data_IF_187590011983
#
_entry.id   IF_187590011983
#
_cell.length_a   1.000
_cell.length_b   1.000
_cell.length_c   1.000
_cell.angle_alpha   90.00
_cell.angle_beta   90.00
_cell.angle_gamma   90.00
#
_symmetry.space_group_name_H-M   'P 1'
#
loop_
_entity.id
_entity.type
_entity.pdbx_description
1 polymer ?
#
# COMPACT_ATOMS: atom_id res chain seq x y z
N UNK A 1 12.77 4.24 -3.50
CA UNK A 1 14.14 2.77 -4.24
C UNK A 1 14.94 2.53 -4.84
N UNK A 2 16.09 1.67 -5.72
CA UNK A 2 16.08 1.93 -7.13
C UNK A 2 15.53 0.88 -7.63
N UNK A 3 15.09 -0.08 -7.05
CA UNK A 3 14.09 -1.33 -7.48
C UNK A 3 12.80 -0.54 -7.97
N UNK A 4 12.06 0.27 -7.16
CA UNK A 4 11.07 1.34 -7.24
C UNK A 4 11.27 1.90 -8.86
N UNK A 5 12.35 2.98 -8.56
CA UNK A 5 12.66 3.20 -10.03
C UNK A 5 12.66 2.52 -11.39
N UNK A 6 13.81 1.46 -11.30
CA UNK A 6 13.70 0.61 -12.27
C UNK A 6 12.30 -0.05 -12.76
N UNK A 7 11.51 -0.83 -12.19
CA UNK A 7 10.37 -1.00 -12.52
C UNK A 7 9.46 -0.02 -12.93
N UNK A 8 9.53 1.07 -12.67
CA UNK A 8 8.34 2.18 -13.10
C UNK A 8 9.18 2.62 -14.18
N UNK A 9 10.30 2.89 -14.46
CA UNK A 9 10.98 3.47 -15.61
C UNK A 9 11.41 2.49 -16.97
N UNK A 10 11.32 1.25 -16.51
CA UNK A 10 11.34 0.39 -17.15
C UNK A 10 10.52 -0.97 -18.17
N UNK A 11 8.95 0.01 -17.30
CA UNK A 11 7.94 -0.57 -17.70
C UNK A 11 7.98 -2.32 -17.80
N UNK A 12 8.46 -3.22 -16.97
CA UNK A 12 8.61 -4.31 -16.57
C UNK A 12 7.41 -4.78 -16.55
N UNK A 13 6.92 -6.06 -17.41
CA UNK A 13 5.35 -6.35 -17.58
C UNK A 13 5.38 -7.88 -16.56
N UNK A 14 4.39 -7.70 -15.69
CA UNK A 14 3.88 -8.59 -14.97
C UNK A 14 3.67 -9.82 -15.56
N UNK A 15 4.45 -11.31 -14.32
CA UNK A 15 4.56 -12.65 -15.11
C UNK A 15 3.10 -12.94 -15.60
N UNK A 16 3.01 -13.36 -16.60
CA UNK A 16 2.28 -13.87 -17.71
C UNK A 16 1.82 -15.14 -16.92
N UNK A 17 0.39 -15.29 -15.89
CA UNK A 17 -0.50 -16.06 -15.63
C UNK A 17 -1.56 -16.32 -16.26
N UNK A 18 -1.90 -17.93 -16.86
CA UNK A 18 -2.88 -18.24 -17.17
C UNK A 18 -4.18 -18.47 -16.04
N UNK A 19 -5.57 -18.57 -16.46
CA UNK A 19 -6.66 -19.24 -15.52
C UNK A 19 -7.44 -20.30 -15.82
N UNK A 20 -8.17 -20.73 -15.00
CA UNK A 20 -9.26 -21.63 -15.06
C UNK A 20 -10.51 -20.83 -16.11
N UNK A 21 -11.53 -21.58 -16.95
CA UNK A 21 -12.39 -21.47 -17.38
C UNK A 21 -13.71 -21.13 -16.53
N UNK A 22 -13.88 -21.84 -15.26
CA UNK A 22 -14.41 -22.02 -13.96
C UNK A 22 -14.17 -20.78 -13.33
N UNK A 23 -12.85 -20.21 -13.00
CA UNK A 23 -12.80 -19.80 -12.28
C UNK A 23 -13.63 -18.44 -11.68
N UNK A 24 -14.31 -18.51 -10.59
CA UNK A 24 -15.30 -16.82 -10.24
C UNK A 24 -14.77 -15.80 -9.89
N UNK A 25 -13.77 -16.01 -8.94
CA UNK A 25 -13.06 -15.03 -8.37
C UNK A 25 -12.26 -14.07 -9.22
N UNK A 26 -12.76 -14.36 -10.43
CA UNK A 26 -11.78 -13.12 -11.70
C UNK A 26 -12.91 -12.61 -12.21
N UNK A 27 -14.26 -13.08 -12.04
CA UNK A 27 -15.06 -12.62 -12.64
C UNK A 27 -15.80 -11.31 -12.23
N UNK A 28 -15.45 -10.51 -11.48
CA UNK A 28 -16.30 -9.72 -11.00
C UNK A 28 -16.08 -8.18 -11.78
N UNK A 29 -17.54 -7.72 -12.07
CA UNK A 29 -17.42 -6.14 -12.43
C UNK A 29 -16.37 -5.38 -12.53
N UNK A 30 -15.48 -4.32 -13.12
CA UNK A 30 -14.81 -3.23 -12.93
C UNK A 30 -15.77 -1.96 -12.31
N UNK A 31 -15.03 -1.74 -10.83
CA UNK A 31 -15.59 -0.56 -10.61
C UNK A 31 -15.30 0.28 -11.11
N UNK A 32 -15.99 1.47 -11.78
CA UNK A 32 -15.47 2.74 -12.10
C UNK A 32 -15.12 4.02 -10.49
N UNK A 33 -13.48 4.33 -11.07
CA UNK A 33 -13.49 4.69 -9.75
C UNK A 33 -12.92 4.15 -8.34
N UNK A 34 -12.27 4.16 -7.44
CA UNK A 34 -11.29 4.02 -6.45
C UNK A 34 -12.81 4.81 -4.61
N UNK A 35 -12.81 3.57 -3.99
CA UNK A 35 -12.93 4.55 -2.78
C UNK A 35 -12.62 5.42 -2.15
N UNK A 36 -11.07 5.02 -2.11
CA UNK A 36 -9.84 5.54 -1.41
C UNK A 36 -9.14 5.81 -2.79
N UNK A 37 -8.49 7.10 -3.25
CA UNK A 37 -7.80 7.00 -4.60
C UNK A 37 -6.47 7.26 -3.72
N UNK A 38 -5.23 6.43 -4.77
CA UNK A 38 -3.81 7.06 -4.57
C UNK A 38 -3.37 8.18 -4.26
N UNK A 39 -3.95 9.21 -4.86
CA UNK A 39 -3.40 10.37 -4.23
C UNK A 39 -3.70 10.79 -3.02
N UNK A 40 -4.95 10.33 -2.11
CA UNK A 40 -5.56 10.72 -1.23
C UNK A 40 -5.02 9.46 0.07
N UNK A 41 -4.56 8.55 -0.55
CA UNK A 41 -4.32 7.66 0.25
C UNK A 41 -2.83 7.91 1.26
N UNK A 42 -1.65 8.46 -0.23
CA UNK A 42 -0.58 9.03 -0.12
C UNK A 42 -0.49 10.02 0.57
N UNK A 43 -1.10 11.18 0.15
CA UNK A 43 -1.12 12.63 0.60
C UNK A 43 -1.43 12.17 2.45
N UNK A 44 -2.78 11.37 2.51
CA UNK A 44 -3.08 11.42 4.26
C UNK A 44 -2.16 10.79 4.85
N UNK A 45 -1.66 9.92 4.51
CA UNK A 45 -0.42 8.62 5.15
C UNK A 45 0.47 9.76 5.55
N UNK A 46 1.15 10.42 4.56
CA UNK A 46 2.52 11.16 4.26
C UNK A 46 2.33 12.12 5.54
N UNK A 47 0.80 12.80 5.31
CA UNK A 47 1.01 14.18 5.94
C UNK A 47 0.65 13.90 7.62
N UNK A 48 -0.44 13.09 7.65
CA UNK A 48 -0.66 12.41 9.64
C UNK A 48 0.46 12.47 10.21
N UNK A 49 1.38 11.64 9.51
CA UNK A 49 2.96 11.28 10.35
C UNK A 49 3.91 11.92 10.48
N UNK A 50 3.97 12.81 9.04
CA UNK A 50 4.88 14.04 9.36
C UNK A 50 4.42 14.94 10.22
N UNK A 51 3.63 15.27 10.59
CA UNK A 51 2.65 16.26 11.48
C UNK A 51 2.74 16.06 12.40
N UNK A 52 2.42 14.58 12.77
CA UNK A 52 2.84 14.49 14.43
C UNK A 52 4.21 14.46 14.52
N UNK A 53 4.88 14.08 13.49
CA UNK A 53 6.69 13.90 14.02
C UNK A 53 6.94 15.59 14.36
N UNK A 54 6.64 16.61 13.40
CA UNK A 54 6.90 17.54 13.81
C UNK A 54 6.33 18.48 15.20
N UNK A 55 4.98 18.47 15.39
CA UNK A 55 4.46 18.58 16.78
C UNK A 55 4.91 17.56 17.93
N UNK A 56 5.36 16.33 17.79
CA UNK A 56 5.90 15.58 18.91
C UNK A 56 6.95 16.05 19.09
N UNK A 57 7.99 16.32 18.54
CA UNK A 57 9.95 16.29 18.16
C UNK A 57 9.47 17.70 19.00
N UNK A 58 8.74 18.82 18.68
CA UNK A 58 8.85 19.78 18.66
C UNK A 58 8.19 20.38 20.17
N UNK A 59 7.03 19.31 20.66
CA UNK A 59 6.49 19.39 22.14
C UNK A 59 7.74 18.32 23.18
N UNK A 60 8.69 17.43 22.84
CA UNK A 60 9.63 16.98 23.52
C UNK A 60 10.79 17.85 23.75
N UNK A 61 11.42 18.66 22.92
CA UNK A 61 12.26 19.32 22.54
C UNK A 61 12.24 21.25 23.72
N UNK A 62 10.80 21.01 23.28
CA UNK A 62 10.46 22.54 24.36
C UNK A 62 10.09 22.55 25.46
N UNK A 63 9.41 21.69 26.02
CA UNK A 63 8.57 21.33 27.24
C UNK A 63 9.55 20.64 27.89
N UNK A 64 10.20 19.08 27.31
CA UNK A 64 10.87 18.94 27.93
C UNK A 64 12.13 18.49 28.08
N UNK A 65 12.88 19.51 27.50
CA UNK A 65 13.62 19.61 26.88
C UNK A 65 15.27 18.41 26.60
N UNK A 66 14.55 17.40 25.64
CA UNK A 66 14.82 16.62 25.28
C UNK A 66 15.36 16.33 24.10
N UNK A 67 16.16 16.80 23.98
CA UNK A 67 17.24 16.90 22.50
C UNK A 67 17.85 15.35 22.05
N UNK A 68 18.17 15.88 20.71
CA UNK A 68 18.77 15.03 20.02
C UNK A 68 20.30 14.98 20.04
N UNK A 69 20.89 13.76 20.65
CA UNK A 69 22.51 14.49 20.09
C UNK A 69 22.90 13.62 18.72
N UNK A 70 23.06 14.50 18.04
CA UNK A 70 23.69 14.33 16.78
C UNK A 70 24.56 15.64 16.00
N UNK A 71 25.13 15.40 14.58
CA UNK A 71 26.02 16.30 14.69
C UNK A 71 25.56 17.77 14.23
N UNK A 72 24.03 17.70 13.97
CA UNK A 72 23.53 18.88 13.59
C UNK A 72 23.56 19.57 14.62
N UNK A 73 23.84 20.61 15.32
CA UNK A 73 24.18 21.76 16.02
C UNK A 73 22.51 22.37 16.64
N UNK A 74 21.99 21.92 15.76
CA UNK A 74 20.20 22.55 15.94
C UNK A 74 19.47 21.09 16.21
N UNK A 75 18.44 20.87 17.36
CA UNK A 75 18.01 19.90 17.73
C UNK A 75 16.78 19.53 17.22
N UNK A 76 16.26 21.09 16.77
CA UNK A 76 14.82 20.45 15.86
C UNK A 76 15.17 19.94 14.69
N UNK A 77 16.02 20.44 13.96
CA UNK A 77 16.46 19.66 12.56
C UNK A 77 17.20 17.83 12.63
N UNK A 78 18.07 17.89 13.40
CA UNK A 78 18.58 16.99 14.06
C UNK A 78 17.40 15.87 14.69
N UNK A 79 16.44 16.68 15.27
CA UNK A 79 15.53 14.85 15.60
C UNK A 79 14.60 14.89 14.32
N UNK A 80 14.05 15.90 13.62
CA UNK A 80 13.30 15.61 12.53
C UNK A 80 14.01 14.78 11.48
N UNK A 81 14.92 14.90 11.09
CA UNK A 81 16.00 14.08 10.32
C UNK A 81 16.20 12.75 10.42
N UNK A 82 16.01 12.67 11.80
CA UNK A 82 15.72 11.11 12.30
C UNK A 82 14.45 10.84 11.86
N UNK A 83 13.69 11.07 12.30
CA UNK A 83 12.25 10.62 12.94
C UNK A 83 11.91 10.66 11.24
N UNK A 84 11.91 12.12 10.37
CA UNK A 84 11.62 12.11 9.05
C UNK A 84 11.43 11.11 7.97
N UNK A 85 13.58 11.43 8.22
CA UNK A 85 14.36 10.66 7.39
C UNK A 85 13.93 8.56 7.08
N UNK A 86 14.43 8.04 7.92
CA UNK A 86 13.61 6.81 9.12
C UNK A 86 11.74 6.37 8.17
N UNK A 87 10.92 7.65 8.39
CA UNK A 87 9.85 7.16 7.65
C UNK A 87 9.54 7.25 6.11
N UNK A 88 10.39 8.04 5.73
CA UNK A 88 10.31 8.12 4.09
C UNK A 88 11.57 7.25 3.88
N UNK A 89 12.45 6.43 4.27
CA UNK A 89 13.28 5.65 3.62
C UNK A 89 12.54 4.34 3.70
N UNK A 90 11.73 4.10 4.68
CA UNK A 90 10.66 2.70 5.10
C UNK A 90 9.80 2.85 3.92
N UNK A 91 9.08 4.55 3.92
CA UNK A 91 8.18 3.99 2.47
C UNK A 91 8.38 3.81 1.28
N UNK A 92 9.72 4.23 0.93
CA UNK A 92 10.53 3.60 -0.34
C UNK A 92 10.88 2.35 -0.18
N UNK A 93 11.29 1.99 1.17
CA UNK A 93 11.55 -0.07 1.10
C UNK A 93 9.90 -0.48 0.60
N UNK A 94 8.83 -0.07 1.53
CA UNK A 94 7.68 -0.77 1.37
C UNK A 94 7.30 -0.94 0.18
N UNK A 95 6.99 0.63 -0.96
CA UNK A 95 6.82 0.47 -2.17
C UNK A 95 7.69 -0.46 -2.89
N UNK A 96 9.04 -0.47 -2.66
CA UNK A 96 9.74 -1.84 -3.67
C UNK A 96 9.33 -3.07 -3.55
N UNK A 97 8.86 -3.50 -2.27
CA UNK A 97 8.75 -4.34 -2.30
C UNK A 97 7.32 -4.65 -2.78
N UNK A 98 6.45 -3.96 -2.99
CA UNK A 98 5.28 -4.08 -2.97
C UNK A 98 5.30 -4.17 -4.83
N UNK A 99 5.95 -3.24 -5.72
CA UNK A 99 6.10 -3.42 -6.85
C UNK A 99 6.98 -4.93 -7.33
N UNK A 100 7.87 -5.09 -6.67
CA UNK A 100 8.52 -6.45 -6.48
C UNK A 100 7.63 -7.36 -6.85
N UNK A 101 6.96 -7.57 -5.62
CA UNK A 101 5.67 -8.94 -5.58
C UNK A 101 4.79 -8.87 -7.01
N UNK A 102 4.35 -7.56 -6.90
CA UNK A 102 3.35 -7.45 -7.63
C UNK A 102 3.58 -8.13 -9.45
N UNK A 103 5.28 -7.58 -9.59
CA UNK A 103 5.73 -8.02 -11.05
C UNK A 103 5.84 -9.54 -11.07
N UNK A 104 6.17 -9.90 -9.90
CA UNK A 104 6.91 -11.47 -9.63
C UNK A 104 5.57 -12.77 -9.97
N UNK A 105 4.51 -11.99 -9.18
CA UNK A 105 3.26 -12.90 -9.07
C UNK A 105 2.73 -12.62 -9.72
N UNK A 106 2.56 -11.81 -10.54
CA UNK A 106 1.44 -11.81 -11.83
C UNK A 106 -0.51 -12.30 -11.24
N UNK A 107 -0.39 -12.16 -10.18
CA UNK A 107 -1.65 -12.53 -9.89
C UNK A 107 -3.17 -11.74 -10.05
N UNK A 108 -3.96 -11.94 -11.25
CA UNK A 108 -4.95 -11.55 -11.87
C UNK A 108 -5.91 -11.23 -10.54
N UNK A 109 -6.56 -9.66 -10.71
CA UNK A 109 -7.71 -8.87 -10.17
C UNK A 109 -8.96 -9.90 -10.02
N UNK A 110 -9.87 -9.55 -9.40
CA UNK A 110 -11.31 -9.44 -9.25
C UNK A 110 -11.97 -9.45 -10.76
N UNK A 111 -11.54 -8.30 -10.90
CA UNK A 111 -12.15 -8.05 -12.15
C UNK A 111 -11.65 -8.03 -13.73
N UNK A 112 -10.78 -9.16 -13.52
CA UNK A 112 -9.80 -9.56 -14.47
C UNK A 112 -10.07 -9.90 -16.27
N UNK A 113 -11.75 -10.55 -15.82
CA UNK A 113 -12.22 -11.04 -17.16
C UNK A 113 -13.04 -9.98 -17.79
N UNK A 114 -13.20 -8.79 -17.14
CA UNK A 114 -14.20 -8.01 -17.67
C UNK A 114 -13.51 -6.49 -18.50
N UNK A 115 -11.90 -6.91 -18.03
CA UNK A 115 -10.94 -5.94 -18.11
C UNK A 115 -10.33 -6.45 -19.60
N UNK A 116 -9.69 -7.69 -19.70
CA UNK A 116 -9.22 -8.74 -20.65
C UNK A 116 -10.18 -9.02 -21.87
N UNK A 117 -11.29 -9.49 -21.40
CA UNK A 117 -12.58 -9.70 -22.47
C UNK A 117 -11.86 -10.89 -23.34
N UNK A 118 -11.74 -12.12 -23.08
CA UNK A 118 -10.80 -13.16 -24.09
C UNK A 118 -12.04 -13.57 -24.81
N UNK A 119 -11.50 -13.74 -26.08
CA UNK A 119 -12.20 -14.42 -27.33
C UNK A 119 -12.91 -16.12 -26.33
N UNK A 120 -13.91 -16.15 -25.99
CA UNK A 120 -13.89 -17.62 -25.79
C UNK A 120 -14.22 -18.70 -26.35
N UNK A 121 -14.49 -18.11 -27.83
CA UNK A 121 -15.00 -19.02 -29.22
C UNK A 121 -13.59 -19.79 -29.03
N UNK A 122 -12.46 -19.10 -29.31
CA UNK A 122 -11.10 -19.36 -29.44
C UNK A 122 -10.70 -20.48 -28.34
N UNK A 123 -11.07 -20.27 -27.40
CA UNK A 123 -10.21 -20.52 -26.09
C UNK A 123 -11.23 -22.12 -25.72
N UNK A 124 -10.69 -23.27 -26.10
CA UNK A 124 -11.16 -24.62 -25.75
C UNK A 124 -10.63 -24.41 -24.19
N UNK A 125 -12.02 -24.44 -23.20
CA UNK A 125 -12.05 -24.39 -22.25
C UNK A 125 -12.13 -25.96 -21.14
N UNK A 126 -12.08 -26.66 -21.94
CA UNK A 126 -12.12 -28.42 -21.02
C UNK A 126 -10.42 -28.91 -20.92
N UNK A 127 -9.51 -27.74 -21.87
CA UNK A 127 -8.03 -28.03 -21.66
C UNK A 127 -7.65 -27.59 -19.91
N UNK A 128 -8.41 -27.16 -19.08
CA UNK A 128 -8.09 -27.06 -17.87
C UNK A 128 -7.71 -25.67 -17.70
N UNK A 129 -6.68 -25.75 -17.44
CA UNK A 129 -5.70 -23.99 -17.39
C UNK A 129 -5.01 -23.38 -18.53
N UNK A 130 -5.39 -22.01 -18.81
CA UNK A 130 -5.05 -21.56 -19.98
C UNK A 130 -4.42 -20.56 -20.04
N UNK A 131 -3.35 -21.32 -20.96
CA UNK A 131 -2.32 -20.16 -20.87
C UNK A 131 -2.11 -19.20 -22.10
N UNK A 132 -2.52 -19.48 -22.72
CA UNK A 132 -2.47 -18.96 -24.22
C UNK A 132 -3.71 -18.48 -24.41
N UNK A 133 -4.27 -17.39 -24.16
CA UNK A 133 -5.26 -16.07 -24.63
C UNK A 133 -4.98 -15.04 -25.12
N UNK A 134 -5.67 -14.19 -25.61
CA UNK A 134 -5.88 -12.89 -26.01
C UNK A 134 -6.82 -11.87 -25.71
N UNK A 135 -6.05 -10.82 -24.75
CA UNK A 135 -7.40 -9.86 -24.45
C UNK A 135 -7.58 -9.19 -25.71
N UNK A 136 -8.44 -8.91 -25.67
CA UNK A 136 -8.98 -7.74 -26.59
C UNK A 136 -8.97 -5.86 -26.06
N UNK A 137 -9.05 -6.07 -24.04
CA UNK A 137 -9.23 -4.91 -23.72
C UNK A 137 -7.78 -4.13 -24.10
N UNK A 138 -7.88 -2.58 -23.81
CA UNK A 138 -6.51 -1.56 -23.32
C UNK A 138 -5.08 -2.61 -22.42
N UNK A 139 -4.18 -2.63 -23.34
CA UNK A 139 -3.05 -3.51 -23.07
C UNK A 139 -2.73 -2.63 -21.29
N UNK A 140 -2.60 -1.47 -21.24
CA UNK A 140 -2.12 -0.81 -19.72
C UNK A 140 -3.54 -1.41 -18.95
N UNK A 141 -4.50 -1.04 -19.07
CA UNK A 141 -5.79 -1.55 -18.36
C UNK A 141 -5.42 -3.35 -17.86
N UNK A 142 -5.24 -4.54 -19.03
CA UNK A 142 -4.74 -5.54 -18.69
C UNK A 142 -3.30 -6.00 -18.00
N UNK A 143 -2.41 -5.19 -18.28
CA UNK A 143 -0.93 -5.32 -17.54
C UNK A 143 -1.85 -4.93 -16.14
N UNK A 144 -2.37 -3.57 -15.43
CA UNK A 144 -2.52 -3.53 -14.41
C UNK A 144 -3.61 -4.65 -13.45
N UNK A 145 -4.33 -4.98 -14.31
CA UNK A 145 -5.70 -5.76 -14.04
C UNK A 145 -4.88 -7.21 -13.39
N UNK A 146 -3.33 -7.81 -13.99
CA UNK A 146 -2.39 -8.68 -13.26
C UNK A 146 -1.47 -8.63 -12.27
N UNK A 147 -1.61 -7.58 -11.53
CA UNK A 147 -1.09 -6.50 -10.73
C UNK A 147 -1.73 -6.92 -9.26
N UNK A 148 -2.39 -7.80 -8.80
CA UNK A 148 -3.17 -8.00 -7.49
C UNK A 148 -2.34 -8.28 -6.43
N UNK A 149 -1.13 -9.10 -6.46
CA UNK A 149 -0.72 -9.42 -5.14
C UNK A 149 0.68 -8.75 -4.87
N UNK A 150 0.84 -8.22 -3.43
CA UNK A 150 -0.31 -7.98 -2.62
C UNK A 150 -0.60 -6.25 -2.60
N UNK A 151 -1.57 -6.04 -2.05
CA UNK A 151 -2.39 -4.76 -1.83
C UNK A 151 -1.45 -3.74 -2.04
N UNK A 152 -1.22 -2.58 -2.80
CA UNK A 152 -0.16 -1.50 -2.16
C UNK A 152 -0.81 -0.50 -1.48
N UNK A 153 -2.09 -0.38 -1.78
CA UNK A 153 -2.63 0.53 -0.33
C UNK A 153 -3.58 -0.33 0.89
N UNK A 154 -3.38 -1.38 0.90
CA UNK A 154 -3.07 -2.11 2.43
C UNK A 154 -1.61 -1.55 2.82
N UNK A 155 -0.97 -2.49 2.55
CA UNK A 155 0.55 -1.82 2.38
C UNK A 155 1.12 -0.68 2.95
N UNK A 156 0.87 -0.02 2.51
CA UNK A 156 1.23 1.65 2.41
C UNK A 156 0.57 2.24 3.54
N UNK A 157 -0.87 1.93 3.50
CA UNK A 157 -1.93 3.04 4.62
C UNK A 157 -1.20 1.53 6.08
N UNK A 158 -0.66 0.18 6.05
CA UNK A 158 -0.50 0.02 7.35
C UNK A 158 1.13 0.13 7.79
N UNK A 159 1.52 0.55 6.66
CA UNK A 159 3.02 1.05 7.24
C UNK A 159 3.09 2.52 7.63
N UNK A 160 2.42 3.52 7.42
CA UNK A 160 2.45 4.34 7.19
C UNK A 160 1.55 4.64 8.97
N UNK A 161 0.63 3.69 9.44
CA UNK A 161 -0.10 4.19 10.17
C UNK A 161 0.54 3.38 11.58
N UNK A 162 1.27 1.94 11.09
CA UNK A 162 2.22 1.39 12.53
C UNK A 162 3.54 2.21 12.55
N UNK A 163 4.02 2.57 11.52
CA UNK A 163 4.85 3.22 12.38
C UNK A 163 4.87 4.85 13.21
N UNK A 164 3.38 5.52 12.57
CA UNK A 164 2.76 6.38 14.02
C UNK A 164 2.64 5.87 15.38
N UNK A 165 1.79 4.79 15.07
CA UNK A 165 1.77 3.91 16.32
C UNK A 165 2.82 3.27 16.94
N UNK A 166 4.16 2.99 16.66
CA UNK A 166 5.19 2.83 17.40
C UNK A 166 6.02 4.34 17.84
N UNK A 167 5.81 5.17 16.72
CA UNK A 167 6.17 6.76 17.43
C UNK A 167 5.55 6.84 18.95
N UNK A 168 4.35 7.34 18.64
CA UNK A 168 3.29 7.07 19.88
C UNK A 168 3.48 6.43 20.82
N UNK A 169 3.83 5.48 20.83
CA UNK A 169 4.21 4.38 21.87
C UNK A 169 5.68 4.82 22.16
N UNK A 170 6.48 5.10 21.59
CA UNK A 170 7.91 5.31 21.80
C UNK A 170 7.94 6.77 22.90
N UNK A 171 7.06 7.59 22.02
CA UNK A 171 7.37 9.38 22.28
C UNK A 171 6.26 9.79 23.09
N UNK A 172 5.40 9.14 23.43
CA UNK A 172 4.04 9.91 24.06
C UNK A 172 3.83 9.77 25.20
N UNK A 173 4.94 10.00 26.23
CA UNK A 173 5.06 10.13 27.86
C UNK A 173 3.92 10.48 28.57
N UNK A 174 2.80 11.10 28.10
CA UNK A 174 2.11 12.45 28.96
C UNK A 174 1.43 10.97 30.09
N UNK A 175 1.11 11.12 31.27
CA UNK A 175 0.31 10.73 32.15
C UNK A 175 -0.70 11.08 32.55
N UNK A 176 -1.38 12.51 31.94
CA UNK A 176 -2.41 12.62 32.23
C UNK A 176 -3.89 12.04 31.68
N UNK A 177 -3.74 11.79 30.54
CA UNK A 177 -4.92 10.78 29.63
C UNK A 177 -4.34 9.66 29.04
N UNK A 178 -4.55 8.61 30.29
CA UNK A 178 -4.05 7.03 30.14
C UNK A 178 -4.73 6.47 28.95
N UNK A 179 -6.04 6.69 28.63
CA UNK A 179 -6.36 5.94 27.31
C UNK A 179 -6.17 6.84 26.11
N UNK A 180 -5.80 7.85 25.86
CA UNK A 180 -5.82 8.60 24.93
C UNK A 180 -4.59 8.31 23.72
N UNK A 181 -3.45 7.50 24.25
CA UNK A 181 -2.72 6.92 23.30
C UNK A 181 -3.31 5.95 22.78
N UNK A 182 -4.03 4.63 23.59
CA UNK A 182 -4.02 3.79 23.00
C UNK A 182 -5.32 3.83 22.17
N UNK A 183 -6.45 4.73 22.45
CA UNK A 183 -7.53 5.17 22.02
C UNK A 183 -7.00 5.39 20.13
N UNK A 184 -5.45 6.57 20.30
CA UNK A 184 -5.14 6.92 19.08
C UNK A 184 -4.24 5.87 18.42
N UNK A 185 -3.95 5.15 19.01
CA UNK A 185 -3.29 4.16 18.49
C UNK A 185 -4.38 3.32 17.42
N UNK A 186 -5.51 3.00 18.60
CA UNK A 186 -6.40 1.85 17.91
C UNK A 186 -7.24 2.33 16.41
N UNK A 187 -7.33 3.80 16.76
CA UNK A 187 -7.71 4.61 15.74
C UNK A 187 -7.26 4.30 14.34
N UNK A 188 -5.61 4.55 14.07
CA UNK A 188 -4.87 4.43 13.72
C UNK A 188 -4.85 3.39 12.83
N UNK A 189 -4.99 1.99 13.50
CA UNK A 189 -4.83 0.76 13.11
C UNK A 189 -6.09 0.47 12.16
N UNK A 190 -7.48 0.96 12.66
CA UNK A 190 -8.73 1.14 11.93
C UNK A 190 -9.08 1.76 10.91
N UNK A 191 -8.03 3.04 10.69
CA UNK A 191 -7.88 3.66 9.46
C UNK A 191 -7.09 2.58 8.88
N UNK A 192 -6.25 2.20 8.69
CA UNK A 192 -5.81 1.45 7.80
C UNK A 192 -6.13 -0.51 7.55
N UNK A 193 -7.00 -0.76 8.38
CA UNK A 193 -8.11 -2.25 8.24
C UNK A 193 -9.50 -1.28 7.34
N UNK A 194 -9.79 -0.19 7.48
CA UNK A 194 -10.47 0.28 6.66
C UNK A 194 -10.01 0.34 5.23
N UNK A 195 -8.91 1.08 4.94
CA UNK A 195 -8.77 1.25 3.79
C UNK A 195 -8.24 -0.25 3.13
N UNK A 196 -7.78 -1.52 4.09
CA UNK A 196 -7.70 -2.92 2.91
C UNK A 196 -9.06 -3.01 2.91
N UNK A 197 -10.09 -3.19 3.44
CA UNK A 197 -11.70 -3.90 3.35
C UNK A 197 -11.93 -2.89 2.10
N UNK A 198 -11.83 -1.73 2.18
CA UNK A 198 -12.20 -1.05 0.81
C UNK A 198 -11.39 -1.47 -0.90
N UNK A 199 -10.64 -1.90 -0.42
CA UNK A 199 -9.77 -2.46 -1.73
C UNK A 199 -10.43 -4.01 -2.22
N UNK A 200 -11.09 -4.77 -1.08
CA UNK A 200 -11.67 -5.62 -1.82
C UNK A 200 -13.14 -5.20 -1.98
N UNK A 201 -13.90 -4.89 -1.40
CA UNK A 201 -15.38 -4.16 -1.84
C UNK A 201 -15.34 -3.16 -2.91
N UNK A 202 -14.26 -2.30 -3.55
CA UNK A 202 -14.16 -2.35 -4.35
C UNK A 202 -13.40 -2.99 -5.91
N UNK A 203 -13.41 -4.65 -5.73
CA UNK A 203 -12.82 -5.62 -6.35
C UNK A 203 -11.49 -5.47 -7.00
N UNK A 204 -10.80 -4.50 -6.23
CA UNK A 204 -8.99 -4.46 -7.14
C UNK A 204 -8.52 -5.65 -6.39
N UNK A 205 -8.86 -5.97 -5.33
CA UNK A 205 -8.14 -7.11 -4.68
C UNK A 205 -8.72 -8.46 -4.02
N UNK A 206 -7.90 -9.45 -3.65
CA UNK A 206 -8.77 -10.36 -3.04
C UNK A 206 -8.31 -10.37 -1.59
N UNK A 207 -9.47 -10.82 -0.57
CA UNK A 207 -9.41 -10.73 0.81
C UNK A 207 -8.07 -11.03 0.94
N UNK A 208 -7.14 -12.35 0.89
CA UNK A 208 -5.87 -12.50 0.65
C UNK A 208 -4.68 -11.69 0.26
N UNK A 209 -4.72 -10.97 -0.70
CA UNK A 209 -4.15 -9.87 -1.18
C UNK A 209 -3.77 -8.88 -0.11
N UNK A 210 -4.88 -9.12 0.66
CA UNK A 210 -4.98 -7.31 1.43
C UNK A 210 -4.63 -7.83 3.14
N UNK A 211 -4.34 -9.54 3.01
CA UNK A 211 -4.32 -9.76 4.58
C UNK A 211 -2.01 -10.16 4.60
N UNK A 212 -1.90 -10.32 3.33
CA UNK A 212 -0.56 -10.45 3.18
C UNK A 212 0.34 -9.39 3.68
#
# INVERSE_FOLDING_TARGET
>A
GLPFLVIETCAVPPYHRGFYCSDQSIRYPAKNGDTISDGVLSAAGILITILSIIIGESYRIYFLNEGSKSFVGNPYISALYKQVGVFIFGCAISQSFTDIAKVSVGRMRPHFLDVCKPDFSTINCSLGYITDYQCQGPEGKVQEARKSFFSGHASFSMYTMLYLVFYLQSRFTWHGARLLRPLTQFTLIMMSFYTGLSRVSDHKHHPTDVLA
#
